data_IF_554700185281
#
_entry.id   IF_554700185281
#
_cell.length_a   1.000
_cell.length_b   1.000
_cell.length_c   1.000
_cell.angle_alpha   90.00
_cell.angle_beta   90.00
_cell.angle_gamma   90.00
#
_symmetry.space_group_name_H-M   'P 1'
#
loop_
_entity.id
_entity.type
_entity.pdbx_description
1 polymer ?
#
# COMPACT_ATOMS: atom_id res chain seq x y z
N UNK A 1 -6.64 13.59 -8.90
CA UNK A 1 -7.18 12.54 -8.09
C UNK A 1 -6.04 12.70 -6.67
N UNK A 2 -6.82 12.28 -6.08
CA UNK A 2 -6.02 12.41 -4.16
C UNK A 2 -4.73 12.08 -4.51
N UNK A 3 -3.86 11.20 -5.08
CA UNK A 3 -2.27 10.82 -5.17
C UNK A 3 -1.63 11.31 -6.56
N UNK A 4 -2.66 12.23 -7.08
CA UNK A 4 -1.71 12.88 -8.15
C UNK A 4 -0.29 13.68 -7.83
N UNK A 5 0.85 12.75 -8.59
CA UNK A 5 1.94 13.80 -8.21
C UNK A 5 3.07 12.35 -7.18
N UNK A 6 2.33 11.51 -7.07
CA UNK A 6 2.85 10.21 -5.86
C UNK A 6 3.11 9.28 -7.03
N UNK A 7 4.05 8.49 -7.55
CA UNK A 7 4.12 7.86 -8.26
C UNK A 7 4.38 5.79 -7.51
N UNK A 8 3.75 4.79 -8.23
CA UNK A 8 3.64 3.88 -7.39
C UNK A 8 4.18 2.30 -8.44
N UNK A 9 4.49 1.49 -7.67
CA UNK A 9 4.62 0.14 -8.27
C UNK A 9 3.58 -0.67 -7.83
N UNK A 10 2.57 -1.14 -8.75
CA UNK A 10 1.72 -1.90 -8.28
C UNK A 10 1.55 -3.52 -9.07
N UNK A 11 0.70 -4.07 -8.18
CA UNK A 11 0.41 -5.45 -8.47
C UNK A 11 -0.90 -5.53 -8.66
N UNK A 12 -0.89 -6.97 -9.35
CA UNK A 12 -2.61 -7.17 -9.95
C UNK A 12 -3.07 -8.09 -9.35
N UNK A 13 -4.29 -7.51 -8.24
CA UNK A 13 -5.66 -7.93 -7.93
C UNK A 13 -6.19 -9.00 -8.39
N UNK A 14 -6.32 -9.54 -9.82
CA UNK A 14 -7.19 -10.19 -9.92
C UNK A 14 -6.13 -11.86 -10.04
N UNK A 15 -5.24 -11.42 -10.26
CA UNK A 15 -4.14 -13.28 -9.70
C UNK A 15 -3.82 -13.38 -8.65
N UNK A 16 -3.49 -12.59 -7.69
CA UNK A 16 -3.17 -12.33 -6.49
C UNK A 16 -4.44 -12.65 -5.45
N UNK A 17 -3.88 -14.36 -5.19
CA UNK A 17 -4.80 -15.21 -4.11
C UNK A 17 -5.20 -14.82 -2.74
N UNK A 18 -4.39 -13.74 -2.63
CA UNK A 18 -4.93 -12.89 -0.95
C UNK A 18 -5.83 -12.22 -1.11
N UNK A 19 -5.77 -11.49 -2.67
CA UNK A 19 -6.97 -10.53 -2.84
C UNK A 19 -7.52 -10.94 -3.37
N UNK A 20 -8.15 -12.11 -4.92
CA UNK A 20 -9.34 -13.20 -4.92
C UNK A 20 -10.03 -13.47 -4.02
N UNK A 21 -9.31 -13.84 -2.45
CA UNK A 21 -9.82 -14.50 -1.84
C UNK A 21 -10.50 -13.24 -0.77
N UNK A 22 -10.12 -11.84 -0.27
CA UNK A 22 -10.55 -11.26 0.44
C UNK A 22 -11.83 -10.46 -0.10
N UNK A 23 -11.88 -10.13 -1.53
CA UNK A 23 -12.74 -9.26 -2.02
C UNK A 23 -14.18 -10.56 -2.11
N UNK A 24 -14.37 -11.56 -1.40
CA UNK A 24 -15.50 -12.00 -1.09
C UNK A 24 -16.01 -12.05 0.02
N UNK A 25 -15.46 -10.73 1.02
CA UNK A 25 -15.24 -10.74 2.70
C UNK A 25 -16.18 -9.36 3.10
N UNK A 26 -16.75 -9.58 4.45
CA UNK A 26 -17.25 -8.23 4.63
C UNK A 26 -16.56 -7.04 4.85
N UNK A 27 -15.26 -7.11 4.59
CA UNK A 27 -14.07 -5.92 4.79
C UNK A 27 -14.16 -5.48 3.62
N UNK A 28 -13.18 -4.22 3.71
CA UNK A 28 -13.59 -3.27 2.79
C UNK A 28 -12.43 -3.64 1.86
N UNK A 29 -11.78 -5.22 1.19
CA UNK A 29 -11.64 -5.63 0.14
C UNK A 29 -12.80 -6.43 -0.59
N UNK A 30 -13.92 -6.28 0.43
CA UNK A 30 -15.25 -6.60 -0.75
C UNK A 30 -16.07 -5.41 -1.41
N UNK A 31 -15.30 -4.48 -0.89
CA UNK A 31 -15.20 -2.81 -1.53
C UNK A 31 -14.44 -2.93 -2.67
N UNK A 32 -13.67 -3.46 -2.84
CA UNK A 32 -12.07 -2.78 -3.34
C UNK A 32 -12.23 -2.70 -4.81
N UNK A 33 -12.09 -1.26 -4.91
CA UNK A 33 -12.11 -0.12 -6.27
C UNK A 33 -11.25 -1.46 -7.08
N UNK A 34 -10.02 -1.55 -6.53
CA UNK A 34 -8.42 -1.74 -7.47
C UNK A 34 -9.23 -3.08 -8.17
N UNK A 35 -9.97 -4.03 -7.12
CA UNK A 35 -10.70 -5.13 -8.18
C UNK A 35 -11.35 -5.07 -8.99
N UNK A 36 -12.54 -4.33 -9.19
CA UNK A 36 -13.02 -3.60 -9.65
C UNK A 36 -13.03 -2.91 -11.17
N UNK A 37 -11.99 -2.43 -10.70
CA UNK A 37 -11.12 -1.46 -11.66
C UNK A 37 -10.41 -2.51 -12.91
N UNK A 38 -9.64 -3.14 -12.26
CA UNK A 38 -8.79 -4.27 -12.87
C UNK A 38 -9.84 -5.19 -14.22
N UNK A 39 -11.06 -5.93 -13.37
CA UNK A 39 -12.11 -6.36 -14.03
C UNK A 39 -12.59 -5.43 -15.03
N UNK A 40 -13.44 -4.02 -15.37
CA UNK A 40 -13.93 -3.06 -16.04
C UNK A 40 -13.30 -2.73 -16.69
N UNK A 41 -12.92 -1.34 -16.66
CA UNK A 41 -12.69 -0.04 -17.54
C UNK A 41 -11.22 0.16 -17.55
N UNK A 42 -10.54 -0.87 -16.04
CA UNK A 42 -8.38 -0.60 -16.60
C UNK A 42 -7.93 -2.04 -16.40
N UNK A 43 -8.64 -2.44 -18.12
CA UNK A 43 -8.00 -3.99 -18.13
C UNK A 43 -7.08 -3.03 -18.66
N UNK A 44 -6.48 -2.47 -19.33
CA UNK A 44 -5.47 -2.31 -20.04
C UNK A 44 -4.09 -2.22 -18.92
N UNK A 45 -4.51 -1.88 -17.85
CA UNK A 45 -3.22 -1.76 -16.99
C UNK A 45 -2.63 -2.96 -16.28
N UNK A 46 -3.92 -4.66 -16.31
CA UNK A 46 -3.53 -5.57 -15.92
C UNK A 46 -2.23 -6.33 -16.63
N UNK A 47 -1.60 -6.40 -17.62
CA UNK A 47 -0.53 -6.99 -18.36
C UNK A 47 1.07 -6.22 -17.73
N UNK A 48 1.02 -5.39 -17.04
CA UNK A 48 1.81 -4.08 -16.58
C UNK A 48 2.38 -5.02 -15.38
N UNK A 49 0.61 -4.91 -14.59
CA UNK A 49 0.79 -5.10 -12.90
C UNK A 49 1.21 -6.71 -13.25
N UNK A 50 0.72 -6.97 -13.90
CA UNK A 50 0.74 -9.11 -13.49
C UNK A 50 2.13 -9.16 -14.10
N UNK A 51 3.03 -8.43 -14.93
CA UNK A 51 4.38 -8.16 -15.44
C UNK A 51 4.70 -7.77 -13.96
N UNK A 52 4.64 -6.82 -12.92
CA UNK A 52 4.96 -6.56 -11.77
C UNK A 52 4.92 -8.21 -10.58
N UNK A 53 3.71 -8.52 -10.55
CA UNK A 53 3.60 -9.39 -9.56
C UNK A 53 4.52 -10.77 -9.87
N UNK A 54 4.71 -10.98 -11.14
CA UNK A 54 5.90 -12.14 -11.38
C UNK A 54 6.99 -11.86 -10.75
N UNK A 55 8.01 -10.66 -11.28
CA UNK A 55 8.96 -10.26 -11.51
C UNK A 55 9.28 -9.53 -9.71
N UNK A 56 8.14 -9.18 -9.23
CA UNK A 56 9.01 -8.52 -7.45
C UNK A 56 8.47 -10.61 -6.45
N UNK A 57 7.69 -11.20 -7.28
CA UNK A 57 7.29 -12.50 -6.27
C UNK A 57 8.11 -13.42 -6.37
N UNK A 58 8.75 -14.15 -7.71
CA UNK A 58 9.28 -15.14 -8.20
C UNK A 58 10.61 -15.25 -7.34
N UNK A 59 11.45 -14.18 -7.33
CA UNK A 59 12.88 -14.74 -7.27
C UNK A 59 13.14 -13.44 -6.18
N UNK A 60 14.53 -13.33 -5.72
CA UNK A 60 15.09 -12.08 -5.17
C UNK A 60 15.76 -11.07 -6.44
N UNK A 61 15.52 -10.06 -6.85
CA UNK A 61 16.11 -9.19 -7.83
C UNK A 61 17.56 -8.95 -6.96
N UNK A 62 18.43 -9.40 -7.92
CA UNK A 62 19.95 -8.73 -7.87
C UNK A 62 19.98 -7.02 -7.97
N UNK A 63 20.76 -6.32 -6.99
CA UNK A 63 20.56 -4.73 -6.86
C UNK A 63 20.60 -4.15 -7.95
N UNK A 64 21.76 -4.58 -8.71
CA UNK A 64 21.87 -3.87 -10.22
C UNK A 64 20.56 -3.62 -10.87
N UNK A 65 19.52 -4.84 -10.89
CA UNK A 65 18.65 -5.04 -12.06
C UNK A 65 17.12 -4.15 -11.05
N UNK A 66 17.23 -3.86 -9.92
CA UNK A 66 16.57 -2.94 -9.08
C UNK A 66 16.34 -1.56 -10.07
N UNK A 67 15.26 -1.17 -10.22
CA UNK A 67 14.95 0.27 -10.50
C UNK A 67 15.43 1.59 -9.65
N UNK A 68 15.73 3.03 -10.13
CA UNK A 68 15.95 4.06 -9.72
C UNK A 68 15.04 4.64 -10.17
N UNK A 69 14.53 5.42 -8.58
CA UNK A 69 13.23 6.40 -8.78
C UNK A 69 13.62 7.76 -8.83
N UNK A 70 13.17 8.41 -10.02
CA UNK A 70 13.60 10.15 -9.79
C UNK A 70 12.18 10.47 -8.93
N UNK A 71 11.97 10.17 -7.01
CA UNK A 71 10.84 10.78 -6.79
C UNK A 71 11.06 11.11 -5.55
N UNK A 72 10.43 12.40 -4.94
CA UNK A 72 10.63 12.65 -3.46
C UNK A 72 9.77 11.67 -2.19
N UNK A 73 8.74 11.22 -2.91
CA UNK A 73 7.55 10.34 -2.18
C UNK A 73 7.30 9.37 -3.09
N UNK A 74 7.14 7.91 -2.79
CA UNK A 74 6.50 6.69 -3.86
C UNK A 74 5.84 5.46 -2.95
N UNK A 75 4.51 5.61 -3.61
CA UNK A 75 3.82 4.02 -3.35
C UNK A 75 4.00 3.18 -3.59
N UNK A 76 4.27 1.66 -2.77
CA UNK A 76 4.04 0.48 -3.24
C UNK A 76 2.35 0.65 -2.75
N UNK A 77 2.09 -1.05 -4.14
CA UNK A 77 1.11 -1.36 -3.72
C UNK A 77 -0.29 -0.25 -4.23
N UNK A 78 -0.34 1.05 -4.49
CA UNK A 78 -1.09 1.76 -5.17
C UNK A 78 -2.71 0.55 -5.58
N UNK A 79 -2.30 -0.18 -5.96
CA UNK A 79 -3.22 -1.35 -6.73
C UNK A 79 -2.52 -2.56 -6.28
N UNK A 80 -2.86 -3.82 -5.85
CA UNK A 80 -2.61 -4.93 -5.30
C UNK A 80 -1.85 -5.30 -3.63
N UNK A 81 -1.79 -6.21 -3.27
CA UNK A 81 -1.26 -6.42 -2.08
C UNK A 81 0.05 -7.49 -2.24
N UNK A 82 0.75 -7.68 -0.75
CA UNK A 82 1.90 -8.64 -0.91
C UNK A 82 1.59 -9.63 -1.12
N UNK A 83 2.28 -10.22 -2.04
CA UNK A 83 1.60 -12.02 -2.52
C UNK A 83 2.70 -12.63 -2.04
N UNK A 84 3.99 -12.56 -1.48
CA UNK A 84 4.32 -13.28 -0.68
C UNK A 84 5.83 -12.96 -0.40
N UNK A 85 6.76 -13.44 0.73
CA UNK A 85 7.89 -12.86 1.11
C UNK A 85 9.13 -12.42 0.49
N UNK A 86 9.38 -13.18 -1.19
CA UNK A 86 10.07 -12.75 -1.86
C UNK A 86 9.88 -10.96 -2.50
N UNK A 87 8.42 -11.11 -2.70
CA UNK A 87 7.92 -9.41 -2.64
C UNK A 87 8.20 -8.68 -1.85
N UNK A 88 7.82 -9.01 -0.74
CA UNK A 88 8.88 -8.06 0.36
C UNK A 88 9.93 -7.79 0.15
N UNK A 89 10.71 -8.83 0.09
CA UNK A 89 12.06 -8.46 0.57
C UNK A 89 12.66 -7.82 -1.19
N UNK A 90 12.17 -7.93 -1.99
CA UNK A 90 12.41 -6.70 -3.75
C UNK A 90 11.92 -5.59 -2.93
N UNK A 91 11.04 -5.33 -2.38
CA UNK A 91 10.27 -3.59 -2.11
C UNK A 91 11.21 -2.99 -1.30
N UNK A 92 11.91 -3.95 -0.15
CA UNK A 92 12.99 -3.70 0.78
C UNK A 92 14.39 -3.38 -0.13
N UNK A 93 14.74 -4.04 -0.73
CA UNK A 93 15.85 -3.91 -1.79
C UNK A 93 15.43 -2.58 -3.07
N UNK A 94 14.44 -1.99 -3.25
CA UNK A 94 14.20 -0.77 -4.14
C UNK A 94 14.24 0.46 -3.08
N UNK A 95 13.31 0.26 -2.04
CA UNK A 95 13.33 1.15 -1.09
C UNK A 95 15.35 1.33 -0.72
N UNK A 96 16.04 0.38 -0.06
CA UNK A 96 17.49 0.35 0.02
C UNK A 96 18.02 1.25 -1.17
N UNK A 97 18.34 0.43 -2.26
CA UNK A 97 18.78 1.41 -3.66
C UNK A 97 18.34 2.75 -4.08
N UNK A 98 17.17 3.37 -3.22
CA UNK A 98 16.99 5.07 -3.40
C UNK A 98 17.10 5.81 -2.37
N UNK A 99 17.89 5.86 -1.50
CA UNK A 99 17.34 6.30 -0.06
C UNK A 99 17.16 7.86 0.11
N UNK A 100 17.51 8.99 -1.10
CA UNK A 100 16.21 9.99 -1.03
C UNK A 100 14.65 9.78 -1.25
N UNK A 101 14.38 9.08 -1.85
CA UNK A 101 13.34 9.04 -1.83
C UNK A 101 12.15 8.07 -0.36
N UNK A 102 11.43 8.62 0.15
CA UNK A 102 10.38 8.63 0.84
C UNK A 102 9.24 7.41 0.26
N UNK A 103 9.46 5.66 0.72
CA UNK A 103 8.31 5.11 0.37
C UNK A 103 7.65 4.62 1.32
N UNK A 104 5.98 4.09 0.56
CA UNK A 104 5.39 3.81 1.62
C UNK A 104 4.36 2.83 1.14
N UNK A 105 4.61 1.19 2.41
CA UNK A 105 3.79 0.54 1.78
C UNK A 105 2.77 0.26 2.25
N UNK A 106 1.61 -0.05 1.90
CA UNK A 106 0.37 -0.09 2.88
C UNK A 106 0.02 -1.88 2.45
N UNK A 107 -0.20 -2.66 3.82
CA UNK A 107 -0.38 -3.87 3.66
C UNK A 107 -1.19 -4.50 5.09
N UNK A 108 -2.46 -5.32 4.53
CA UNK A 108 -3.36 -6.05 5.50
C UNK A 108 -2.03 -7.24 6.15
N UNK A 109 -1.18 -7.71 5.43
CA UNK A 109 -0.10 -8.96 5.30
C UNK A 109 1.26 -8.48 6.70
N UNK A 110 0.41 -8.69 7.57
CA UNK A 110 1.35 -8.15 8.76
C UNK A 110 2.16 -9.18 8.99
N UNK A 111 1.72 -10.63 8.67
CA UNK A 111 2.72 -11.74 8.95
C UNK A 111 4.10 -11.81 7.96
N UNK A 112 3.91 -11.02 6.72
CA UNK A 112 5.00 -11.21 6.20
C UNK A 112 6.23 -10.10 6.52
N UNK A 113 5.68 -9.00 7.18
CA UNK A 113 6.95 -7.80 7.22
C UNK A 113 7.34 -7.46 8.74
N UNK A 114 6.67 -8.40 9.86
CA UNK A 114 6.72 -8.20 11.00
C UNK A 114 7.95 -9.05 11.11
N UNK A 115 9.14 -8.56 12.17
CA UNK A 115 10.05 -8.87 12.63
C UNK A 115 11.11 -9.02 11.55
N UNK A 116 10.96 -7.90 10.54
CA UNK A 116 11.95 -8.00 9.65
C UNK A 116 12.58 -6.62 9.15
N UNK A 117 13.90 -6.60 9.40
CA UNK A 117 14.60 -5.20 8.59
C UNK A 117 14.05 -4.21 7.45
N UNK A 118 14.01 -3.19 7.56
CA UNK A 118 13.44 -2.36 6.62
C UNK A 118 14.60 -1.12 6.70
N UNK A 119 14.84 -0.46 5.27
CA UNK A 119 15.58 0.66 5.69
C UNK A 119 14.30 1.90 6.11
N UNK A 120 15.12 3.01 6.47
CA UNK A 120 14.72 4.17 7.34
C UNK A 120 13.78 4.79 6.60
N UNK A 121 14.43 4.48 4.89
CA UNK A 121 13.06 5.35 3.82
C UNK A 121 11.46 4.71 3.76
N UNK A 122 11.86 3.34 4.47
CA UNK A 122 10.28 2.67 3.91
C UNK A 122 9.41 2.53 5.20
N UNK A 123 8.30 2.97 4.93
CA UNK A 123 7.32 3.72 5.85
C UNK A 123 6.24 2.57 5.62
N UNK A 124 6.34 1.68 6.45
CA UNK A 124 5.09 0.36 6.85
C UNK A 124 4.39 0.70 7.34
N UNK A 125 2.85 0.92 6.42
CA UNK A 125 1.57 1.01 7.04
C UNK A 125 0.50 0.27 7.54
N UNK A 126 0.21 -0.20 8.52
CA UNK A 126 -0.96 -1.02 8.40
C UNK A 126 -2.59 -0.81 7.94
N UNK A 127 -2.96 -1.40 6.92
CA UNK A 127 -3.91 -1.38 6.32
C UNK A 127 -5.27 -2.28 6.80
N UNK A 128 -5.73 -0.92 8.09
CA UNK A 128 -7.08 -2.11 8.62
C UNK A 128 -8.14 -2.74 7.72
N UNK A 129 -8.40 -3.96 8.00
CA UNK A 129 -9.56 -4.30 6.56
C UNK A 129 -11.07 -3.96 6.91
N UNK A 130 -11.16 -3.67 8.33
CA UNK A 130 -12.57 -3.32 9.23
C UNK A 130 -12.94 -1.65 9.25
N UNK A 131 -14.27 -1.80 8.42
CA UNK A 131 -14.71 -0.36 8.42
C UNK A 131 -15.16 0.04 9.87
N UNK A 132 -15.74 1.66 10.30
CA UNK A 132 -15.70 1.86 11.55
C UNK A 132 -15.34 1.21 12.38
N UNK A 133 -14.35 0.40 12.71
CA UNK A 133 -13.51 -0.33 14.06
C UNK A 133 -12.07 0.20 14.13
N UNK A 134 -12.14 1.51 14.44
CA UNK A 134 -10.66 2.37 14.06
C UNK A 134 -9.83 1.30 15.35
N UNK A 135 -8.38 1.29 14.97
CA UNK A 135 -7.66 0.82 16.06
C UNK A 135 -6.21 1.91 16.11
N UNK A 136 -5.33 1.66 16.68
CA UNK A 136 -3.74 2.03 16.92
C UNK A 136 -2.96 1.16 16.05
N UNK A 137 -2.17 1.79 15.77
CA UNK A 137 -0.82 0.95 15.44
C UNK A 137 -0.52 -0.20 16.06
N UNK A 138 -0.43 -0.86 15.07
CA UNK A 138 0.04 -2.54 15.48
C UNK A 138 1.30 -2.65 15.57
N UNK A 139 2.06 -3.47 16.68
CA UNK A 139 3.57 -3.65 16.46
C UNK A 139 4.13 -4.14 14.86
N UNK A 140 5.38 -3.45 14.61
CA UNK A 140 6.12 -3.83 13.63
C UNK A 140 5.70 -3.12 12.45
N UNK A 141 4.58 -1.99 13.00
CA UNK A 141 4.56 -1.06 11.74
C UNK A 141 4.26 0.37 12.28
N UNK A 142 4.55 1.76 11.35
CA UNK A 142 5.09 2.64 11.79
C UNK A 142 3.75 3.54 11.84
N UNK A 143 2.79 3.69 11.22
CA UNK A 143 1.46 3.44 11.21
C UNK A 143 0.45 2.81 10.68
N UNK A 144 -1.04 3.19 10.96
CA UNK A 144 -2.26 2.63 10.40
C UNK A 144 -3.09 3.31 10.30
N UNK A 145 -3.84 2.52 8.83
CA UNK A 145 -4.64 3.10 8.02
C UNK A 145 -6.01 2.72 8.19
N UNK A 146 -7.31 3.43 8.82
CA UNK A 146 -8.23 2.92 9.34
C UNK A 146 -9.79 4.15 7.99
N UNK A 147 -10.64 3.09 7.36
CA UNK A 147 -11.70 3.09 6.94
C UNK A 147 -12.86 3.57 7.98
N UNK A 148 -13.53 4.31 7.27
CA UNK A 148 -14.80 4.44 8.11
C UNK A 148 -15.80 4.89 7.57
N UNK A 149 -17.08 4.84 7.60
CA UNK A 149 -18.38 5.23 6.75
C UNK A 149 -18.72 6.70 6.60
N UNK A 150 -18.80 7.21 5.52
CA UNK A 150 -19.08 8.66 5.42
C UNK A 150 -19.82 9.38 6.17
N UNK A 151 -21.34 8.47 6.83
CA UNK A 151 -21.99 9.48 7.84
C UNK A 151 -21.30 8.85 9.67
N UNK A 152 -20.06 8.36 8.92
CA UNK A 152 -19.78 8.20 10.93
C UNK A 152 -19.62 9.08 11.81
N UNK A 153 -19.67 9.14 12.90
CA UNK A 153 -19.17 10.34 14.11
C UNK A 153 -17.68 10.43 14.12
N UNK A 154 -16.83 9.63 13.88
CA UNK A 154 -15.63 9.57 13.82
C UNK A 154 -14.78 10.27 13.35
N UNK A 155 -14.08 10.62 14.06
CA UNK A 155 -13.05 12.19 13.16
C UNK A 155 -12.16 11.76 12.27
N UNK A 156 -11.92 12.36 11.27
CA UNK A 156 -11.69 11.93 9.95
C UNK A 156 -10.54 12.54 9.64
N UNK A 157 -9.47 12.29 9.78
CA UNK A 157 -8.29 13.23 9.60
C UNK A 157 -7.71 13.23 8.15
N UNK A 158 -7.96 12.14 7.29
CA UNK A 158 -7.37 12.31 5.69
C UNK A 158 -8.73 12.92 4.51
N UNK A 159 -9.66 12.50 5.12
CA UNK A 159 -10.89 12.53 4.38
C UNK A 159 -10.77 14.14 3.07
N UNK A 160 -11.09 14.04 2.10
CA UNK A 160 -11.05 14.85 1.22
C UNK A 160 -9.69 15.72 0.73
N UNK A 161 -8.44 15.45 1.47
CA UNK A 161 -7.08 15.75 1.18
C UNK A 161 -6.59 15.39 0.33
N UNK A 162 -5.23 15.71 -0.23
CA UNK A 162 -4.90 15.62 -1.38
C UNK A 162 -3.35 14.93 -0.64
N UNK A 163 -2.60 14.17 -1.18
CA UNK A 163 -1.80 12.99 -0.42
C UNK A 163 -0.47 14.25 -0.19
N UNK A 164 -0.26 15.05 -1.05
CA UNK A 164 0.91 15.48 -1.30
C UNK A 164 0.57 16.90 -0.40
N UNK A 165 -0.22 17.07 0.00
CA UNK A 165 -0.57 18.70 0.60
C UNK A 165 -0.32 18.18 1.86
N UNK A 166 -0.94 17.13 2.45
CA UNK A 166 -0.81 16.56 4.00
C UNK A 166 0.63 15.54 4.43
N UNK A 167 1.41 14.87 3.79
CA UNK A 167 1.65 13.86 3.34
C UNK A 167 1.74 12.71 4.81
N UNK A 168 0.76 12.62 5.63
CA UNK A 168 0.71 11.91 6.69
C UNK A 168 1.03 10.49 6.64
N UNK A 169 0.74 9.81 6.15
CA UNK A 169 1.45 8.65 5.36
C UNK A 169 2.78 8.41 4.48
N UNK A 170 3.06 9.59 4.45
CA UNK A 170 4.81 9.89 3.50
C UNK A 170 5.57 10.50 4.35
N UNK A 171 5.72 10.98 5.73
CA UNK A 171 6.10 11.15 6.42
C UNK A 171 6.15 10.26 7.78
N UNK A 172 7.58 10.28 9.14
CA UNK A 172 7.54 9.80 10.27
C UNK A 172 7.12 10.60 10.71
N UNK A 173 7.44 11.99 10.59
CA UNK A 173 6.96 13.28 11.48
C UNK A 173 5.45 14.29 10.87
N UNK A 174 4.76 13.07 10.90
CA UNK A 174 3.84 13.83 10.12
C UNK A 174 2.69 14.50 10.90
N UNK A 175 2.88 14.19 12.28
CA UNK A 175 1.73 14.68 13.27
C UNK A 175 0.81 13.92 13.83
N UNK A 176 0.47 12.82 13.05
CA UNK A 176 -0.53 11.62 13.06
C UNK A 176 0.40 9.93 12.52
N UNK A 177 -0.28 8.63 13.50
CA UNK A 177 0.23 8.02 12.91
C UNK A 177 -1.29 6.66 12.97
N UNK A 178 -2.38 7.07 13.46
CA UNK A 178 -3.74 6.74 13.01
C UNK A 178 -3.93 7.71 11.52
N UNK A 179 -4.24 7.53 11.04
CA UNK A 179 -5.29 7.89 9.80
C UNK A 179 -6.34 7.10 9.51
N UNK A 180 -7.34 7.96 9.08
CA UNK A 180 -8.85 7.71 9.14
C UNK A 180 -9.54 8.41 8.10
N UNK A 181 -9.86 7.74 7.02
CA UNK A 181 -10.59 8.28 5.74
C UNK A 181 -11.84 7.68 5.64
N UNK A 182 -12.96 8.29 5.37
CA UNK A 182 -14.00 7.87 4.83
C UNK A 182 -13.96 6.99 3.64
N UNK A 183 -15.12 5.88 3.35
CA UNK A 183 -14.67 4.73 2.25
C UNK A 183 -15.54 5.45 1.12
N UNK A 184 -15.39 5.91 -0.27
CA UNK A 184 -15.69 6.09 -1.50
C UNK A 184 -17.08 5.42 -1.79
#
# INVERSE_FOLDING_TARGET
>A
GKLHGIGAINTDTTTNEFCIRQKNTDTICGKCYSHRMLSTYRKSCVPAFAHNSEVLSKTIIPEQFLPRINQAYFRFNGHGELINKTHFINIVGIAQKNPHCTFTLWTKRASLVRGQWIPENLILVFSNPRIDRVIGVPRGFHKVFNNVNKASGITQNCTGKKCLDCLLCYRKDSGADVIVEAVK
#
